data_IF_903122842538
#
_entry.id   IF_903122842538
#
_cell.length_a   1.000
_cell.length_b   1.000
_cell.length_c   1.000
_cell.angle_alpha   90.00
_cell.angle_beta   90.00
_cell.angle_gamma   90.00
#
_symmetry.space_group_name_H-M   'P 1'
#
loop_
_entity.id
_entity.type
_entity.pdbx_description
1 polymer ?
#
# COMPACT_ATOMS: atom_id res chain seq x y z
N UNK A 1 12.00 7.63 -12.24
CA UNK A 1 10.67 6.46 -12.42
C UNK A 1 11.12 5.05 -12.84
N UNK A 2 11.55 5.10 -13.99
CA UNK A 2 12.15 3.76 -14.80
C UNK A 2 12.83 2.95 -13.52
N UNK A 3 13.58 3.15 -12.99
CA UNK A 3 14.52 2.67 -11.45
C UNK A 3 13.68 2.14 -10.74
N UNK A 4 13.21 3.05 -10.17
CA UNK A 4 11.95 2.82 -9.48
C UNK A 4 10.66 1.53 -9.71
N UNK A 5 10.28 1.83 -11.12
CA UNK A 5 9.39 0.59 -11.55
C UNK A 5 9.76 -0.30 -11.59
N UNK A 6 11.19 -0.76 -12.11
CA UNK A 6 12.01 -2.13 -12.23
C UNK A 6 12.26 -2.64 -10.92
N UNK A 7 12.59 -1.78 -10.05
CA UNK A 7 12.52 -2.77 -8.26
C UNK A 7 11.14 -3.23 -8.02
N UNK A 8 10.12 -2.28 -8.20
CA UNK A 8 8.90 -3.13 -7.92
C UNK A 8 8.37 -3.93 -8.84
N UNK A 9 8.52 -3.91 -10.05
CA UNK A 9 8.17 -5.04 -10.87
C UNK A 9 9.37 -6.45 -10.34
N UNK A 10 10.09 -6.95 -9.88
CA UNK A 10 11.27 -7.38 -9.27
C UNK A 10 10.60 -7.38 -7.84
N UNK A 11 9.96 -6.66 -7.48
CA UNK A 11 9.53 -7.94 -5.74
C UNK A 11 7.79 -7.77 -6.02
N UNK A 12 7.17 -7.39 -6.99
CA UNK A 12 5.38 -7.43 -7.01
C UNK A 12 5.51 -8.87 -8.66
N UNK A 13 6.70 -9.16 -9.10
CA UNK A 13 6.59 -9.79 -10.11
C UNK A 13 7.41 -11.23 -10.47
N UNK A 14 8.07 -10.88 -10.11
CA UNK A 14 9.10 -11.67 -9.80
C UNK A 14 10.01 -13.06 -8.52
N UNK A 15 9.31 -12.21 -7.32
CA UNK A 15 9.68 -12.82 -6.42
C UNK A 15 8.32 -13.65 -6.10
N UNK A 16 8.49 -15.02 -5.52
CA UNK A 16 7.29 -15.70 -5.32
C UNK A 16 6.42 -15.02 -4.50
N UNK A 17 5.65 -15.36 -4.78
CA UNK A 17 4.01 -14.12 -3.87
C UNK A 17 3.86 -14.66 -2.77
N UNK A 18 4.20 -15.65 -2.12
CA UNK A 18 3.84 -15.88 -0.77
C UNK A 18 5.38 -15.21 -0.11
N UNK A 19 6.49 -14.57 -0.38
CA UNK A 19 7.31 -14.48 0.16
C UNK A 19 7.46 -13.09 0.17
N UNK A 20 6.80 -11.80 -0.69
CA UNK A 20 6.16 -10.84 -1.03
C UNK A 20 4.55 -10.44 -0.77
N UNK A 21 4.03 -9.95 0.28
CA UNK A 21 2.95 -9.88 -0.31
C UNK A 21 2.56 -8.29 0.15
N UNK A 22 1.89 -7.13 -0.78
CA UNK A 22 1.56 -5.88 -0.36
C UNK A 22 0.93 -5.70 0.46
N UNK A 23 0.79 -5.11 1.29
CA UNK A 23 0.16 -4.50 2.73
C UNK A 23 -0.26 -3.19 2.56
N UNK A 24 -1.24 -2.73 3.15
CA UNK A 24 -1.32 -1.26 2.75
C UNK A 24 -3.15 -0.70 2.48
N UNK A 25 -3.62 0.29 3.09
CA UNK A 25 -5.20 0.69 2.94
C UNK A 25 -5.47 0.95 1.46
N UNK A 26 -6.38 0.60 1.02
CA UNK A 26 -7.17 0.62 -0.22
C UNK A 26 -6.24 0.39 -1.92
N UNK A 27 -5.21 -0.35 -1.19
CA UNK A 27 -4.30 -0.57 -2.37
C UNK A 27 -4.66 -1.44 -3.64
N UNK A 28 -5.57 -1.93 -4.03
CA UNK A 28 -6.31 -2.99 -4.73
C UNK A 28 -7.29 -1.79 -5.69
N UNK A 29 -7.65 -0.67 -5.45
CA UNK A 29 -8.34 0.35 -6.35
C UNK A 29 -7.65 1.38 -6.27
N UNK A 30 -6.32 1.47 -5.92
CA UNK A 30 -5.47 2.94 -6.33
C UNK A 30 -3.80 2.35 -6.26
N UNK A 31 -3.45 1.98 -5.49
CA UNK A 31 -2.04 1.59 -5.76
C UNK A 31 -1.76 0.66 -6.52
N UNK A 32 -2.53 -0.84 -6.60
CA UNK A 32 -1.68 -1.54 -7.48
C UNK A 32 -2.18 -1.22 -8.90
N UNK A 33 -3.40 -0.76 -8.98
CA UNK A 33 -3.45 -0.55 -11.07
C UNK A 33 -3.12 0.71 -10.96
N UNK A 34 -2.43 1.45 -10.11
CA UNK A 34 -1.71 2.31 -10.63
C UNK A 34 -0.35 1.83 -11.20
N UNK A 35 0.38 1.32 -10.41
CA UNK A 35 1.47 0.19 -10.76
C UNK A 35 1.31 -0.46 -12.20
N UNK A 36 0.72 -1.32 -12.45
CA UNK A 36 -0.08 -2.17 -13.38
C UNK A 36 -0.06 -0.76 -14.55
N UNK A 37 -0.63 0.60 -14.54
CA UNK A 37 -0.70 1.14 -15.99
C UNK A 37 0.68 1.28 -16.29
N UNK A 38 1.78 2.02 -14.96
CA UNK A 38 2.86 2.13 -14.97
C UNK A 38 3.62 1.35 -15.69
N UNK A 39 3.93 0.22 -15.25
CA UNK A 39 4.69 -1.06 -15.71
C UNK A 39 4.27 -1.43 -17.04
N UNK A 40 3.49 -1.08 -17.89
CA UNK A 40 3.03 -1.52 -18.94
C UNK A 40 3.66 0.14 -20.11
N UNK A 41 3.15 1.00 -19.28
CA UNK A 41 2.92 2.40 -20.29
C UNK A 41 4.60 2.38 -20.47
N UNK A 42 5.57 2.45 -18.83
CA UNK A 42 6.82 3.07 -18.71
C UNK A 42 8.00 2.07 -19.11
N UNK A 43 7.80 0.86 -18.71
CA UNK A 43 8.32 -0.27 -18.67
C UNK A 43 7.99 -1.26 -20.10
N UNK A 44 7.28 -1.20 -20.57
CA UNK A 44 6.41 -2.18 -21.84
C UNK A 44 6.52 -3.71 -21.62
N UNK A 45 5.91 -3.52 -19.93
CA UNK A 45 5.61 -5.36 -19.74
C UNK A 45 4.05 -4.83 -20.25
N UNK A 46 4.08 -6.49 -20.53
CA UNK A 46 2.51 -7.28 -20.69
C UNK A 46 2.39 -7.72 -18.85
N UNK A 47 1.29 -6.94 -18.80
CA UNK A 47 1.01 -7.42 -17.16
C UNK A 47 -0.58 -7.93 -17.68
N UNK A 48 -0.48 -9.48 -17.26
CA UNK A 48 -1.49 -10.13 -17.43
C UNK A 48 -3.17 -10.24 -16.28
N UNK A 49 -3.79 -11.05 -16.02
CA UNK A 49 -4.72 -10.83 -14.72
C UNK A 49 -4.20 -11.90 -13.46
N UNK A 50 -2.92 -12.80 -13.79
CA UNK A 50 -1.75 -13.01 -12.95
C UNK A 50 -1.46 -12.01 -11.58
N UNK A 51 -1.47 -10.44 -12.04
CA UNK A 51 -1.24 -9.95 -11.02
C UNK A 51 -2.54 -9.26 -9.97
N UNK A 52 -3.68 -9.67 -10.43
CA UNK A 52 -4.46 -9.29 -9.92
C UNK A 52 -4.68 -10.80 -8.88
N UNK A 53 -4.34 -11.59 -9.14
CA UNK A 53 -4.24 -13.06 -8.33
C UNK A 53 -3.79 -12.85 -7.51
N UNK A 54 -2.68 -12.15 -7.51
CA UNK A 54 -1.46 -12.31 -6.49
C UNK A 54 -1.91 -12.00 -5.15
N UNK A 55 -1.47 -12.64 -4.29
CA UNK A 55 -2.07 -12.25 -2.48
C UNK A 55 -1.58 -10.97 -2.21
N UNK A 56 -2.65 -9.93 -1.76
CA UNK A 56 -2.12 -9.12 -1.06
C UNK A 56 -3.04 -8.99 0.24
N UNK A 57 -2.66 -8.24 0.85
CA UNK A 57 -3.65 -7.81 2.23
C UNK A 57 -4.23 -6.16 2.30
N UNK A 58 -5.47 -5.89 1.46
CA UNK A 58 -5.71 -4.08 1.72
C UNK A 58 -6.57 -4.43 3.04
N UNK A 59 -6.36 -3.64 3.98
CA UNK A 59 -6.93 -2.77 5.20
C UNK A 59 -7.58 -2.44 5.03
N UNK A 60 -8.36 -1.79 4.38
CA UNK A 60 -9.69 -1.25 3.70
C UNK A 60 -10.66 -2.30 4.27
N UNK A 61 -10.91 -3.33 3.43
CA UNK A 61 -11.75 -4.34 3.53
C UNK A 61 -12.24 -4.75 5.00
N UNK A 62 -10.97 -5.05 5.58
CA UNK A 62 -10.87 -5.61 7.29
C UNK A 62 -11.14 -4.45 8.02
N UNK A 63 -11.15 -3.12 8.20
CA UNK A 63 -11.33 -2.23 8.53
C UNK A 63 -12.99 -1.88 8.53
N UNK A 64 -13.65 -1.94 7.86
CA UNK A 64 -15.10 -1.93 7.42
C UNK A 64 -15.59 -3.26 7.84
N UNK A 65 -14.50 -4.54 7.74
CA UNK A 65 -15.31 -5.67 8.54
C UNK A 65 -15.49 -5.27 10.24
N UNK A 66 -14.57 -5.35 10.31
CA UNK A 66 -14.11 -4.73 11.96
C UNK A 66 -14.85 -3.52 12.85
N UNK A 67 -15.56 -2.93 12.03
CA UNK A 67 -17.02 -1.34 12.09
C UNK A 67 -18.04 -1.93 11.75
N UNK A 68 -18.37 -3.11 11.94
CA UNK A 68 -19.57 -4.12 11.24
C UNK A 68 -20.32 -3.34 10.02
N UNK A 69 -19.59 -3.56 8.94
CA UNK A 69 -19.31 -3.31 7.56
C UNK A 69 -19.99 -1.99 7.10
N UNK A 70 -19.64 -0.73 8.12
CA UNK A 70 -19.33 0.33 8.12
C UNK A 70 -18.16 1.05 7.55
N UNK A 71 -17.62 1.77 6.57
CA UNK A 71 -16.67 2.55 6.38
C UNK A 71 -16.34 3.70 7.11
N UNK A 72 -15.69 3.90 8.18
CA UNK A 72 -15.26 5.03 9.39
C UNK A 72 -13.82 5.70 8.79
N UNK A 73 -13.28 4.98 7.39
CA UNK A 73 -11.57 5.92 7.44
C UNK A 73 -10.63 5.01 8.44
N UNK A 74 -9.73 5.26 8.12
CA UNK A 74 -8.61 4.61 8.39
C UNK A 74 -7.83 5.07 10.05
N UNK A 75 -8.39 6.49 10.57
CA UNK A 75 -7.91 7.08 11.82
C UNK A 75 -8.06 6.28 12.66
N UNK A 76 -9.43 5.40 12.90
CA UNK A 76 -9.71 4.77 14.14
C UNK A 76 -9.05 3.75 14.34
N UNK A 77 -8.10 3.39 13.29
CA UNK A 77 -7.29 1.89 13.67
C UNK A 77 -5.79 2.09 13.49
N UNK A 78 -5.93 3.39 12.40
CA UNK A 78 -4.05 4.03 12.33
C UNK A 78 -4.10 5.30 12.75
N UNK A 79 -2.73 5.51 13.70
CA UNK A 79 -2.28 6.87 13.94
C UNK A 79 -1.65 7.14 12.96
N UNK A 80 -1.88 8.37 12.04
CA UNK A 80 -1.67 8.87 11.11
C UNK A 80 -1.41 10.49 11.69
N UNK A 81 0.15 10.53 11.62
CA UNK A 81 0.76 12.05 11.52
C UNK A 81 0.18 12.88 11.15
N UNK A 82 0.17 13.06 9.95
CA UNK A 82 -0.09 14.17 9.14
C UNK A 82 -1.68 13.53 7.82
N UNK A 83 -2.16 13.88 7.25
CA UNK A 83 -2.87 14.00 6.38
C UNK A 83 -2.25 13.35 4.74
N UNK A 84 -2.40 13.00 4.25
CA UNK A 84 -2.01 13.15 2.21
C UNK A 84 -1.97 14.23 1.81
N UNK A 85 -3.06 15.25 2.03
CA UNK A 85 -3.47 16.37 1.40
C UNK A 85 -1.94 17.30 1.34
N UNK A 86 -0.94 16.84 2.46
CA UNK A 86 0.30 17.53 2.07
C UNK A 86 1.07 17.59 1.67
N UNK A 87 1.15 16.49 0.90
CA UNK A 87 2.05 15.69 -0.14
C UNK A 87 2.37 16.93 -0.99
N UNK A 88 1.16 17.47 -1.97
CA UNK A 88 1.35 18.06 -3.23
C UNK A 88 2.11 19.63 -2.50
N UNK A 89 1.64 19.79 -1.57
CA UNK A 89 2.80 20.87 -0.82
C UNK A 89 4.20 20.79 -0.78
N UNK A 90 4.34 19.83 -0.66
CA UNK A 90 6.05 19.44 0.03
C UNK A 90 6.81 19.05 -1.15
N UNK A 91 5.82 18.56 -2.46
CA UNK A 91 6.01 18.27 -3.73
C UNK A 91 6.53 19.70 -4.33
N UNK A 92 5.52 20.45 -4.71
CA UNK A 92 6.00 21.72 -4.91
C UNK A 92 7.04 22.79 -4.40
N UNK A 93 7.08 22.63 -2.73
CA UNK A 93 8.37 23.09 -2.41
C UNK A 93 9.49 22.63 -2.57
N UNK A 94 9.75 21.06 -2.88
CA UNK A 94 11.13 20.47 -2.78
C UNK A 94 11.51 19.91 -1.84
N UNK A 95 10.03 19.96 -0.70
CA UNK A 95 11.11 19.31 0.98
C UNK A 95 10.90 17.78 0.29
N UNK A 96 11.38 17.05 -0.62
CA UNK A 96 11.45 15.42 -0.71
C UNK A 96 11.79 15.30 0.54
N UNK A 97 12.15 15.28 1.47
CA UNK A 97 12.56 14.23 2.55
C UNK A 97 11.51 14.42 3.59
N UNK A 98 10.30 14.90 3.87
CA UNK A 98 9.30 15.46 4.42
C UNK A 98 8.42 14.25 3.79
N UNK A 99 8.72 14.05 2.48
CA UNK A 99 7.35 13.02 1.64
C UNK A 99 7.71 11.65 1.85
N UNK A 100 9.58 11.54 1.82
CA UNK A 100 9.97 10.16 2.40
C UNK A 100 9.88 10.00 4.01
N UNK A 101 9.72 10.94 4.51
CA UNK A 101 9.56 11.11 6.44
C UNK A 101 7.85 10.05 6.53
N UNK A 102 6.74 10.93 5.67
CA UNK A 102 5.53 10.29 5.46
C UNK A 102 5.52 9.09 4.94
N UNK A 103 6.01 9.09 3.84
CA UNK A 103 5.99 7.85 3.31
C UNK A 103 6.17 6.43 4.59
N UNK A 104 7.34 6.26 5.17
CA UNK A 104 7.90 5.73 6.28
C UNK A 104 6.94 5.73 7.70
N UNK A 105 6.32 6.90 7.89
CA UNK A 105 5.62 7.08 9.16
C UNK A 105 4.60 6.01 8.48
N UNK A 106 3.92 6.27 7.81
CA UNK A 106 2.47 5.52 7.16
C UNK A 106 2.92 4.16 7.15
N UNK A 107 3.78 3.70 6.74
CA UNK A 107 4.64 1.90 6.57
C UNK A 107 4.76 1.54 7.67
N UNK A 108 5.40 2.23 8.68
CA UNK A 108 4.72 1.79 10.36
C UNK A 108 3.51 1.75 10.61
N UNK A 109 2.87 2.37 10.33
CA UNK A 109 1.50 3.03 10.98
C UNK A 109 0.84 1.67 10.46
N UNK A 110 0.97 1.11 9.13
CA UNK A 110 0.54 0.22 8.33
C UNK A 110 0.54 -1.21 8.99
N UNK A 111 1.89 -1.54 9.48
CA UNK A 111 2.58 -2.64 9.88
C UNK A 111 1.91 -2.87 11.34
N UNK A 112 2.13 -1.46 12.43
CA UNK A 112 1.36 -1.71 13.55
C UNK A 112 0.17 -1.82 13.77
N UNK A 113 -0.84 -1.53 12.41
CA UNK A 113 -2.17 -2.34 12.19
C UNK A 113 -2.34 -4.05 11.93
N UNK A 114 -1.86 -4.12 11.33
CA UNK A 114 -2.02 -5.54 10.90
C UNK A 114 -1.21 -6.35 11.86
N UNK A 115 -0.16 -6.14 12.68
CA UNK A 115 0.23 -6.97 13.67
C UNK A 115 -0.31 -6.96 14.82
N UNK A 116 -1.44 -5.78 15.00
CA UNK A 116 -2.06 -5.68 16.61
C UNK A 116 -3.26 -7.12 15.50
N UNK A 117 -3.76 -6.54 14.07
CA UNK A 117 -4.74 -8.10 13.73
C UNK A 117 -4.77 -8.77 14.08
N UNK A 118 -2.97 -9.33 13.84
CA UNK A 118 -2.73 -10.76 13.88
C UNK A 118 -2.99 -11.53 14.82
N UNK A 119 -2.68 -10.58 16.49
CA UNK A 119 -2.12 -10.57 17.40
C UNK A 119 -4.09 -11.31 18.04
N UNK A 120 -4.89 -10.27 17.19
CA UNK A 120 -6.13 -10.33 17.71
C UNK A 120 -7.05 -11.65 17.29
N UNK A 121 -6.29 -11.78 15.88
CA UNK A 121 -7.03 -13.44 15.30
C UNK A 121 -6.31 -14.76 15.63
N UNK A 122 -4.76 -14.62 16.36
CA UNK A 122 -3.61 -15.49 16.23
C UNK A 122 -4.51 -15.99 17.99
N UNK A 123 -5.21 -15.87 18.62
CA UNK A 123 -5.63 -16.29 19.61
C UNK A 123 -5.63 -17.76 20.18
N UNK A 124 -4.53 -17.92 19.64
CA UNK A 124 -4.26 -19.99 19.78
C UNK A 124 -3.09 -19.43 19.95
#
# INVERSE_FOLDING_TARGET
>A
EENILKSAWNLLMEKNQWDFVPLGFNILHFDLPFLFSRFRTVLGKDVSYEFLDRPSLDLKGTFIMMNGGRFKGCNRFIRKFEAGSVIPEYYKQKEYAKIVNYIQNEAVAFHEAFSELRNRLNMS
#
